data_IF_126116568422
#
_entry.id   IF_126116568422
#
_cell.length_a   1.000
_cell.length_b   1.000
_cell.length_c   1.000
_cell.angle_alpha   90.00
_cell.angle_beta   90.00
_cell.angle_gamma   90.00
#
_symmetry.space_group_name_H-M   'P 1'
#
loop_
_entity.id
_entity.type
_entity.pdbx_description
1 polymer ?
#
# COMPACT_ATOMS: atom_id res chain seq x y z
N UNK A 1 14.81 14.13 0.88
CA UNK A 1 13.86 13.64 -0.88
C UNK A 1 13.46 14.94 -1.20
N UNK A 2 13.77 15.47 -2.47
CA UNK A 2 13.33 17.03 -2.92
C UNK A 2 12.04 16.66 -3.98
N UNK A 3 10.85 17.61 -2.97
CA UNK A 3 9.51 17.39 -3.66
C UNK A 3 9.94 17.54 -5.04
N UNK A 4 9.32 17.09 -5.66
CA UNK A 4 9.02 17.28 -7.15
C UNK A 4 7.27 17.80 -7.24
N UNK A 5 7.16 19.07 -8.08
CA UNK A 5 6.12 19.79 -8.47
C UNK A 5 5.00 18.68 -9.46
N UNK A 6 3.85 18.63 -9.03
CA UNK A 6 3.40 17.63 -9.44
C UNK A 6 3.54 15.87 -8.59
N UNK A 7 4.16 15.44 -8.10
CA UNK A 7 4.48 14.31 -7.89
C UNK A 7 3.79 14.47 -6.55
N UNK A 8 3.06 13.20 -6.39
CA UNK A 8 2.73 12.88 -4.84
C UNK A 8 3.26 11.07 -4.50
N UNK A 9 4.67 11.48 -3.54
CA UNK A 9 4.93 10.53 -3.38
C UNK A 9 4.52 9.66 -2.15
N UNK A 10 3.93 8.10 -2.23
CA UNK A 10 3.23 7.80 -1.35
C UNK A 10 4.14 6.51 -0.82
N UNK A 11 4.68 6.19 0.21
CA UNK A 11 5.26 5.46 1.15
C UNK A 11 4.36 4.17 1.26
N UNK A 12 4.95 3.25 0.90
CA UNK A 12 4.20 1.45 1.03
C UNK A 12 4.95 0.76 1.74
N UNK A 13 5.74 1.37 1.72
CA UNK A 13 7.03 0.56 3.12
C UNK A 13 5.93 -0.15 3.91
N UNK A 14 5.36 0.86 5.25
CA UNK A 14 4.95 0.47 6.45
C UNK A 14 3.82 -0.54 5.96
N UNK A 15 3.15 -0.62 4.97
CA UNK A 15 2.08 -1.21 4.60
C UNK A 15 2.34 -3.33 4.57
N UNK A 16 3.71 -3.42 4.16
CA UNK A 16 4.38 -4.42 3.78
C UNK A 16 5.32 -4.78 4.73
N UNK A 17 5.82 -4.19 5.33
CA UNK A 17 6.55 -4.64 6.61
C UNK A 17 6.15 -4.82 7.99
N UNK A 18 6.90 -6.26 8.93
CA UNK A 18 6.88 -6.59 9.88
C UNK A 18 7.09 -5.49 11.48
N UNK A 19 7.11 -5.83 12.48
CA UNK A 19 7.40 -5.36 13.64
C UNK A 19 8.87 -5.17 13.75
N UNK A 20 10.07 -5.83 12.65
CA UNK A 20 11.19 -5.53 13.04
C UNK A 20 11.39 -4.50 11.88
N UNK A 21 10.39 -4.13 11.08
CA UNK A 21 10.69 -3.60 9.79
C UNK A 21 11.06 -4.02 8.42
N UNK A 22 11.20 -5.24 8.35
CA UNK A 22 10.99 -6.39 7.32
C UNK A 22 10.43 -6.57 6.67
N UNK A 23 10.38 -6.72 4.82
CA UNK A 23 9.29 -7.24 4.25
C UNK A 23 8.95 -8.73 4.59
N UNK A 24 7.86 -8.37 5.05
CA UNK A 24 6.78 -10.08 4.96
C UNK A 24 6.33 -10.70 4.44
N UNK A 25 6.04 -11.94 4.43
CA UNK A 25 5.22 -12.67 3.35
C UNK A 25 3.72 -12.68 3.97
N UNK A 26 3.39 -12.93 4.97
CA UNK A 26 2.40 -12.81 5.92
C UNK A 26 2.29 -11.48 6.80
N UNK A 27 0.96 -11.20 6.96
CA UNK A 27 0.46 -9.89 7.49
C UNK A 27 -0.48 -9.89 8.49
N UNK A 28 -0.54 -10.01 9.87
CA UNK A 28 -1.78 -9.81 10.64
C UNK A 28 -3.13 -8.66 10.05
N UNK A 29 -4.19 -9.14 9.37
CA UNK A 29 -5.47 -7.97 9.42
C UNK A 29 -5.74 -7.84 10.58
N UNK A 30 -7.03 -6.96 10.40
CA UNK A 30 -7.34 -5.94 11.75
C UNK A 30 -8.09 -6.72 12.61
N UNK A 31 -8.47 -8.46 12.14
CA UNK A 31 -8.34 -9.21 13.75
C UNK A 31 -7.39 -10.40 14.22
N UNK A 32 -6.55 -10.04 13.48
CA UNK A 32 -5.23 -10.64 13.85
C UNK A 32 -4.77 -11.90 13.02
N UNK A 33 -6.37 -12.18 12.21
CA UNK A 33 -5.43 -13.13 10.84
C UNK A 33 -4.28 -13.38 10.01
N UNK A 34 -2.90 -13.91 9.86
CA UNK A 34 -2.06 -14.15 8.93
C UNK A 34 -2.77 -14.02 7.73
N UNK A 35 -2.76 -12.66 6.53
CA UNK A 35 -2.75 -13.11 5.02
C UNK A 35 -1.62 -13.10 4.38
N UNK A 36 -1.34 -13.76 3.40
CA UNK A 36 -0.27 -13.71 2.76
C UNK A 36 -0.51 -12.66 1.55
N UNK A 37 0.65 -11.66 2.07
CA UNK A 37 0.90 -10.58 1.15
C UNK A 37 2.05 -10.46 0.25
N UNK A 38 2.49 -11.35 0.31
CA UNK A 38 3.83 -11.78 -0.36
C UNK A 38 3.68 -13.03 -1.34
N UNK A 39 4.20 -12.98 -2.72
CA UNK A 39 4.85 -14.30 -3.20
C UNK A 39 5.94 -15.35 -2.72
N UNK A 40 6.17 -16.72 -2.71
CA UNK A 40 7.33 -17.08 -2.23
C UNK A 40 8.55 -16.21 -3.08
N UNK A 41 8.61 -15.75 -4.38
CA UNK A 41 9.94 -15.36 -4.88
C UNK A 41 10.16 -13.87 -3.88
N UNK A 42 9.81 -13.54 -2.91
CA UNK A 42 9.85 -12.44 -1.78
C UNK A 42 9.82 -11.31 -1.99
N UNK A 43 9.74 -11.20 -3.59
CA UNK A 43 9.59 -9.59 -4.33
C UNK A 43 8.07 -9.40 -4.52
N UNK A 44 7.24 -9.92 -5.62
CA UNK A 44 6.06 -9.63 -5.68
C UNK A 44 4.81 -9.80 -4.53
N UNK A 45 4.11 -8.77 -4.95
CA UNK A 45 2.75 -9.29 -4.14
C UNK A 45 1.51 -10.29 -4.28
N UNK A 46 1.01 -10.99 -3.45
CA UNK A 46 0.30 -11.73 -3.84
C UNK A 46 -1.11 -10.96 -4.11
N UNK A 47 -2.54 -11.85 -4.47
CA UNK A 47 -3.69 -11.37 -4.73
C UNK A 47 -4.03 -9.94 -3.95
N UNK A 48 -3.60 -10.88 -2.09
CA UNK A 48 -4.39 -10.05 -1.04
C UNK A 48 -3.63 -8.81 -1.01
N UNK A 49 -2.40 -9.00 -1.06
CA UNK A 49 -1.33 -7.63 -1.46
C UNK A 49 -1.47 -6.83 -2.21
N UNK A 50 -2.01 -7.26 -3.15
CA UNK A 50 -2.14 -6.28 -4.57
C UNK A 50 -3.82 -5.21 -4.17
N UNK A 51 -4.77 -6.24 -3.51
CA UNK A 51 -6.14 -5.91 -2.77
C UNK A 51 -6.02 -4.48 -2.02
N UNK A 52 -4.68 -5.37 -0.85
CA UNK A 52 -4.34 -4.11 0.13
C UNK A 52 -3.53 -2.64 -0.29
N UNK A 53 -2.83 -2.85 -1.35
CA UNK A 53 -2.33 -1.85 -2.11
C UNK A 53 -3.48 -0.53 -2.98
N UNK A 54 -4.00 -1.48 -3.25
CA UNK A 54 -4.96 -0.55 -3.54
C UNK A 54 -6.09 -0.28 -3.10
N UNK A 55 -6.34 -0.96 -1.94
CA UNK A 55 -7.58 -0.10 -1.01
C UNK A 55 -6.59 1.18 -0.67
N UNK A 56 -5.29 1.13 -0.29
CA UNK A 56 -4.51 1.87 0.48
C UNK A 56 -4.30 2.98 -0.95
N UNK A 57 -3.85 3.42 -2.08
CA UNK A 57 -4.23 3.77 -2.88
C UNK A 57 -5.37 4.79 -3.22
N UNK A 58 -6.36 3.76 -3.16
CA UNK A 58 -7.83 4.83 -3.54
C UNK A 58 -8.24 5.61 -2.33
N UNK A 59 -7.77 5.40 -1.10
CA UNK A 59 -7.46 6.27 0.31
C UNK A 59 -6.98 7.34 0.43
N UNK A 60 -5.31 6.83 -0.40
CA UNK A 60 -4.65 8.58 -0.87
C UNK A 60 -5.40 8.98 -1.24
N UNK A 61 -5.99 8.87 -2.92
CA UNK A 61 -6.21 9.85 -3.60
C UNK A 61 -7.69 10.10 -3.14
N UNK A 62 -8.28 9.80 -2.48
CA UNK A 62 -9.26 10.49 -1.69
C UNK A 62 -8.85 11.54 -0.92
N UNK A 63 -7.86 11.70 -0.20
CA UNK A 63 -7.09 13.07 0.84
C UNK A 63 -6.96 13.80 -0.53
N UNK A 64 -6.31 13.40 -1.70
CA UNK A 64 -6.50 14.60 -2.51
C UNK A 64 -7.48 15.71 -3.41
N UNK A 65 -7.83 16.48 -2.98
CA UNK A 65 -8.71 17.17 -3.37
C UNK A 65 -8.44 17.72 -4.83
N UNK A 66 -7.28 17.75 -5.31
CA UNK A 66 -6.82 17.80 -6.73
C UNK A 66 -6.78 16.58 -7.86
N UNK A 67 -6.70 15.13 -6.96
CA UNK A 67 -6.75 14.20 -7.61
C UNK A 67 -8.38 13.53 -7.44
N UNK A 68 -9.20 13.78 -6.57
CA UNK A 68 -10.51 13.57 -6.45
C UNK A 68 -10.90 14.43 -7.07
N UNK A 69 -11.01 15.46 -7.81
CA UNK A 69 -11.57 16.00 -8.39
C UNK A 69 -11.90 15.37 -10.39
N UNK A 70 -10.39 15.00 -10.56
CA UNK A 70 -9.81 14.41 -12.06
C UNK A 70 -10.79 12.73 -12.08
N UNK A 71 -11.30 12.17 -10.69
CA UNK A 71 -11.89 10.85 -10.69
C UNK A 71 -13.31 11.05 -10.46
N UNK A 72 -13.88 11.72 -10.42
CA UNK A 72 -15.02 12.42 -9.78
C UNK A 72 -15.71 12.72 -11.17
N UNK A 73 -15.49 12.30 -12.31
CA UNK A 73 -15.98 12.70 -13.56
C UNK A 73 -17.16 11.84 -14.12
#
# INVERSE_FOLDING_TARGET
MTQRPGVHYLDLRSLFTDESGDYARYLPDSSGKLIDVRLTDGVHLSHWGGEWLSAFLLTELKKSAELDRLWSQ
#
